data_IF_435909569810
#
_entry.id   IF_435909569810
#
_cell.length_a   1.000
_cell.length_b   1.000
_cell.length_c   1.000
_cell.angle_alpha   90.00
_cell.angle_beta   90.00
_cell.angle_gamma   90.00
#
_symmetry.space_group_name_H-M   'P 1'
#
loop_
_entity.id
_entity.type
_entity.pdbx_description
1 polymer ?
#
# COMPACT_ATOMS: atom_id res chain seq x y z
N UNK A 1 -11.11 -3.04 25.61
CA UNK A 1 -12.26 -2.81 24.41
C UNK A 1 -12.86 -4.21 24.26
N UNK A 2 -14.01 -4.35 23.86
CA UNK A 2 -14.74 -4.73 23.78
C UNK A 2 -14.84 -5.73 22.12
N UNK A 3 -14.56 -5.93 21.46
CA UNK A 3 -14.62 -5.66 19.78
C UNK A 3 -16.06 -6.07 19.15
N UNK A 4 -16.64 -6.76 20.49
CA UNK A 4 -18.53 -7.38 19.83
C UNK A 4 -19.09 -6.19 19.61
N UNK A 5 -19.07 -5.61 20.78
CA UNK A 5 -19.81 -3.92 20.74
C UNK A 5 -19.60 -3.10 19.56
N UNK A 6 -17.84 -3.05 19.07
CA UNK A 6 -17.57 -2.06 18.33
C UNK A 6 -17.95 -2.42 16.71
N UNK A 7 -17.80 -4.06 16.64
CA UNK A 7 -18.22 -4.28 15.49
C UNK A 7 -19.69 -5.45 15.02
N UNK A 8 -20.54 -4.79 16.09
CA UNK A 8 -22.28 -5.12 16.02
C UNK A 8 -22.84 -5.28 14.93
N UNK A 9 -22.83 -4.43 14.16
CA UNK A 9 -23.33 -3.68 13.13
C UNK A 9 -22.99 -4.73 11.84
N UNK A 10 -21.55 -5.44 11.87
CA UNK A 10 -21.20 -5.90 10.33
C UNK A 10 -21.57 -7.91 10.85
N UNK A 11 -21.15 -8.20 12.46
CA UNK A 11 -21.68 -9.15 13.28
C UNK A 11 -23.39 -9.70 13.10
N UNK A 12 -23.94 -8.42 12.72
CA UNK A 12 -25.51 -8.43 12.78
C UNK A 12 -25.61 -8.62 10.91
N UNK A 13 -24.88 -8.48 10.27
CA UNK A 13 -24.93 -9.18 8.45
C UNK A 13 -23.85 -10.21 8.54
N UNK A 14 -23.52 -10.91 9.88
CA UNK A 14 -23.40 -12.04 9.37
C UNK A 14 -21.72 -12.58 8.96
N UNK A 15 -21.01 -10.96 9.51
CA UNK A 15 -19.59 -11.25 9.07
C UNK A 15 -18.88 -12.07 10.37
N UNK A 16 -17.47 -12.15 10.06
CA UNK A 16 -16.73 -13.46 11.05
C UNK A 16 -15.50 -12.21 11.46
N UNK A 17 -14.79 -11.61 12.31
CA UNK A 17 -14.10 -10.65 12.65
C UNK A 17 -12.47 -11.49 12.18
N UNK A 18 -11.64 -10.57 12.07
CA UNK A 18 -10.27 -10.75 11.71
C UNK A 18 -9.04 -10.46 12.94
N UNK A 19 -8.34 -10.34 12.98
CA UNK A 19 -7.51 -9.71 14.11
C UNK A 19 -6.30 -9.91 13.35
N UNK A 20 -5.09 -9.36 13.16
CA UNK A 20 -3.71 -9.58 12.81
C UNK A 20 -2.97 -8.64 13.62
N UNK A 21 -2.02 -9.14 13.91
CA UNK A 21 -0.55 -8.03 14.29
C UNK A 21 -0.19 -7.74 13.57
N UNK A 22 0.41 -6.27 13.87
CA UNK A 22 1.27 -5.17 12.81
C UNK A 22 2.10 -4.94 13.35
N UNK A 23 3.08 -5.12 12.69
CA UNK A 23 4.81 -4.40 12.83
C UNK A 23 4.90 -2.47 12.61
N UNK A 24 5.33 -2.09 13.01
CA UNK A 24 6.37 -1.03 12.82
C UNK A 24 4.75 0.43 12.70
N UNK A 25 4.01 -0.10 13.03
CA UNK A 25 2.90 1.07 13.46
C UNK A 25 2.64 0.96 14.55
N UNK A 26 2.60 2.24 15.13
CA UNK A 26 2.56 3.13 16.90
C UNK A 26 1.05 3.75 17.09
N UNK A 27 0.12 2.97 17.30
CA UNK A 27 -0.81 3.79 18.54
C UNK A 27 -1.40 4.32 18.96
N UNK A 28 -1.13 5.57 19.63
CA UNK A 28 -0.89 6.52 20.87
C UNK A 28 -2.25 7.25 21.56
N UNK A 29 -3.15 6.86 20.75
CA UNK A 29 -4.85 7.25 21.12
C UNK A 29 -5.35 6.00 20.89
N UNK A 30 -6.73 6.09 22.02
CA UNK A 30 -7.22 4.66 21.79
C UNK A 30 -7.70 3.62 20.79
N UNK A 31 -7.65 4.34 19.66
CA UNK A 31 -7.49 3.23 18.55
C UNK A 31 -7.77 4.43 16.86
N UNK A 32 -7.54 3.63 15.33
CA UNK A 32 -7.45 4.49 14.73
C UNK A 32 -8.67 3.88 13.82
N UNK A 33 -9.61 4.44 13.24
CA UNK A 33 -10.89 3.65 12.53
C UNK A 33 -10.44 4.48 10.89
N UNK A 34 -10.48 3.07 9.87
CA UNK A 34 -10.68 3.95 8.71
C UNK A 34 -12.11 2.88 7.88
N UNK A 35 -12.32 3.26 6.40
CA UNK A 35 -13.07 2.88 6.25
C UNK A 35 -13.23 1.41 5.93
N UNK A 36 -14.52 1.08 5.78
CA UNK A 36 -14.75 -0.66 5.76
C UNK A 36 -13.91 -1.16 6.88
N UNK A 37 -14.49 -1.23 8.04
CA UNK A 37 -14.19 -1.55 9.30
C UNK A 37 -12.66 -1.57 9.92
N UNK A 38 -12.05 -1.08 9.25
CA UNK A 38 -10.49 -1.74 9.42
C UNK A 38 -10.31 -0.41 10.54
N UNK A 39 -9.82 -1.13 12.13
CA UNK A 39 -9.71 -0.04 12.77
C UNK A 39 -7.92 -0.71 13.96
N UNK A 40 -7.12 0.28 13.65
CA UNK A 40 -5.95 -0.09 14.34
C UNK A 40 -5.67 0.05 16.09
N UNK A 41 -5.62 -0.52 16.78
CA UNK A 41 -5.84 -0.47 18.46
C UNK A 41 -4.06 -0.94 18.95
N UNK A 42 -4.03 0.10 19.56
CA UNK A 42 -2.62 -0.27 20.63
C UNK A 42 -2.55 -1.38 21.23
N UNK A 43 -0.96 -2.03 21.63
CA UNK A 43 -0.59 -3.39 22.18
C UNK A 43 -1.60 -3.32 23.59
N UNK A 44 -1.92 -4.77 23.85
CA UNK A 44 -2.50 -5.29 24.73
C UNK A 44 -4.13 -4.03 25.51
N UNK A 45 -4.75 -3.72 24.12
CA UNK A 45 -5.98 -2.78 24.37
C UNK A 45 -7.13 -3.58 23.87
N UNK A 46 -7.30 -4.55 23.36
CA UNK A 46 -8.26 -5.38 22.87
C UNK A 46 -8.40 -6.88 23.80
N UNK A 47 -9.65 -7.52 24.36
CA UNK A 47 -9.38 -8.18 25.08
C UNK A 47 -9.88 -9.61 24.58
N UNK A 48 -8.39 -10.11 23.81
CA UNK A 48 -8.86 -11.68 23.23
C UNK A 48 -9.36 -12.92 24.10
N UNK A 49 -9.04 -13.06 25.81
CA UNK A 49 -9.58 -13.58 25.98
C UNK A 49 -10.81 -13.86 26.14
N UNK A 50 -11.61 -12.90 25.75
CA UNK A 50 -13.13 -12.96 25.86
C UNK A 50 -13.50 -14.14 24.45
N UNK A 51 -12.66 -13.90 23.49
CA UNK A 51 -13.29 -14.52 22.18
C UNK A 51 -13.17 -16.27 21.45
N UNK A 52 -12.96 -16.98 23.15
CA UNK A 52 -13.50 -18.47 23.00
C UNK A 52 -12.50 -18.80 22.10
N UNK A 53 -11.16 -18.52 22.60
CA UNK A 53 -9.50 -18.89 21.76
C UNK A 53 -9.93 -20.49 21.86
N UNK A 54 -9.39 -21.23 20.83
CA UNK A 54 -9.13 -22.73 21.01
C UNK A 54 -7.84 -22.84 20.29
N UNK A 55 -6.82 -23.41 21.65
CA UNK A 55 -5.28 -23.75 20.74
C UNK A 55 -5.52 -24.98 19.94
N UNK A 56 -4.10 -24.52 19.29
CA UNK A 56 -3.74 -24.86 18.01
C UNK A 56 -2.52 -26.68 18.63
N UNK A 57 -3.17 -27.38 18.21
CA UNK A 57 -2.50 -28.98 18.45
C UNK A 57 -1.55 -29.72 18.17
N UNK A 58 -0.46 -30.05 18.59
CA UNK A 58 0.99 -30.23 17.80
C UNK A 58 0.88 -31.74 17.68
N UNK A 59 -0.41 -32.14 18.58
CA UNK A 59 -0.82 -33.54 17.85
C UNK A 59 -1.85 -33.93 16.99
N UNK A 60 -2.38 -33.03 16.28
CA UNK A 60 -3.55 -32.87 16.10
C UNK A 60 -3.35 -33.87 14.50
N UNK A 61 -4.46 -34.31 13.55
CA UNK A 61 -4.32 -35.06 12.43
C UNK A 61 -4.60 -33.83 11.66
N UNK A 62 -4.80 -32.62 11.63
CA UNK A 62 -4.64 -31.83 10.53
C UNK A 62 -3.23 -31.03 10.85
N UNK A 63 -2.46 -31.52 9.55
CA UNK A 63 -1.12 -30.43 9.36
C UNK A 63 -1.22 -29.26 9.29
N UNK A 64 -2.73 -28.36 9.19
CA UNK A 64 -2.46 -27.07 9.36
C UNK A 64 -2.67 -26.94 10.83
N UNK A 65 -3.08 -27.49 11.56
CA UNK A 65 -2.96 -27.20 13.05
C UNK A 65 -1.83 -27.21 13.90
N UNK A 66 -0.97 -28.47 13.01
CA UNK A 66 0.26 -28.95 13.56
C UNK A 66 1.16 -28.11 13.00
N UNK A 67 1.28 -27.13 11.68
CA UNK A 67 2.52 -26.22 11.53
C UNK A 67 1.86 -25.18 12.14
N UNK A 68 0.45 -24.91 12.55
CA UNK A 68 0.41 -23.46 13.34
C UNK A 68 0.92 -23.69 15.02
N UNK A 69 0.50 -24.66 15.44
CA UNK A 69 1.11 -24.95 16.45
C UNK A 69 2.42 -25.19 16.82
N UNK A 70 3.47 -25.57 15.68
CA UNK A 70 4.77 -25.47 15.63
C UNK A 70 5.43 -24.29 15.12
N UNK A 71 4.64 -23.32 14.75
CA UNK A 71 5.02 -21.85 14.46
C UNK A 71 4.97 -20.93 15.81
N UNK A 72 5.09 -21.69 16.68
CA UNK A 72 4.95 -20.81 18.47
C UNK A 72 4.24 -19.78 18.66
N UNK A 73 3.45 -19.42 17.50
CA UNK A 73 2.06 -17.98 17.91
C UNK A 73 1.53 -18.34 18.54
N UNK A 74 1.28 -17.43 19.26
CA UNK A 74 0.79 -17.65 20.88
C UNK A 74 -0.46 -16.51 20.84
N UNK A 75 -1.45 -16.78 21.57
CA UNK A 75 -2.67 -15.59 21.87
C UNK A 75 -2.03 -14.31 22.73
N UNK A 76 -1.09 -14.50 23.45
CA UNK A 76 0.15 -13.57 23.96
C UNK A 76 1.14 -12.86 23.19
N UNK A 77 1.12 -13.78 21.99
CA UNK A 77 1.91 -13.12 20.92
C UNK A 77 1.16 -11.86 19.93
N UNK A 78 -0.41 -11.72 20.21
CA UNK A 78 -1.61 -10.85 19.42
C UNK A 78 -1.13 -9.71 20.84
N UNK A 79 -1.51 -9.99 21.85
CA UNK A 79 -1.13 -8.61 23.35
C UNK A 79 0.18 -7.62 22.93
N UNK A 80 1.03 -8.38 22.44
CA UNK A 80 2.54 -7.58 22.31
C UNK A 80 2.66 -6.43 21.18
N UNK A 81 1.85 -6.80 20.39
CA UNK A 81 1.87 -6.02 19.24
C UNK A 81 0.15 -5.48 18.90
N UNK A 82 0.67 -3.85 18.12
CA UNK A 82 -0.88 -3.14 17.87
C UNK A 82 -1.57 -4.41 16.65
N UNK A 83 -2.70 -3.91 17.11
CA UNK A 83 -4.00 -4.64 16.36
C UNK A 83 -4.22 -4.02 15.00
N UNK A 84 -4.04 -5.06 13.95
CA UNK A 84 -5.53 -4.48 13.10
C UNK A 84 -6.71 -5.66 12.99
N UNK A 85 -8.06 -4.92 13.19
CA UNK A 85 -9.14 -5.83 13.10
C UNK A 85 -10.35 -5.25 12.39
N UNK A 86 -10.78 -5.63 11.70
CA UNK A 86 -11.77 -6.30 10.19
C UNK A 86 -12.53 -6.96 10.24
N UNK A 87 -13.80 -6.71 9.78
CA UNK A 87 -15.14 -7.90 9.51
C UNK A 87 -14.59 -8.63 8.67
N UNK A 88 -14.54 -9.73 8.08
CA UNK A 88 -14.22 -10.58 6.78
C UNK A 88 -15.23 -11.92 6.75
N UNK A 89 -15.62 -12.10 5.55
CA UNK A 89 -16.56 -13.07 5.51
C UNK A 89 -15.57 -14.27 4.38
N UNK A 90 -16.24 -15.58 5.31
CA UNK A 90 -15.85 -16.99 4.86
C UNK A 90 -16.87 -18.07 5.33
N UNK A 91 -16.29 -19.43 4.86
CA UNK A 91 -17.54 -20.52 5.61
C UNK A 91 -16.34 -20.86 6.21
N UNK A 92 -16.63 -20.89 7.62
CA UNK A 92 -15.71 -21.06 8.97
C UNK A 92 -15.49 -22.63 8.87
N UNK A 93 -16.91 -23.63 8.96
CA UNK A 93 -16.90 -25.08 8.65
C UNK A 93 -15.28 -25.69 7.15
N UNK A 94 -15.86 -24.65 6.17
CA UNK A 94 -14.67 -25.16 5.41
C UNK A 94 -12.88 -24.80 5.68
N UNK A 95 -12.77 -23.66 6.16
CA UNK A 95 -11.79 -22.98 6.91
C UNK A 95 -11.18 -23.81 7.79
N UNK A 96 -11.97 -24.90 8.83
CA UNK A 96 -11.63 -25.81 9.48
C UNK A 96 -11.08 -26.65 9.37
N UNK A 97 -11.17 -27.61 8.27
CA UNK A 97 -11.27 -28.73 7.43
C UNK A 97 -10.12 -28.27 6.23
N UNK A 98 -9.49 -27.17 6.28
CA UNK A 98 -8.81 -27.01 4.61
C UNK A 98 -7.16 -26.51 4.90
N UNK A 99 -6.35 -26.94 4.45
CA UNK A 99 -4.85 -27.53 4.66
C UNK A 99 -4.63 -26.01 4.69
N UNK A 100 -3.14 -26.55 5.21
CA UNK A 100 -1.71 -25.05 5.67
C UNK A 100 -2.01 -24.31 4.35
N UNK A 101 -1.71 -24.43 2.82
CA UNK A 101 -1.18 -23.92 2.08
C UNK A 101 -2.79 -22.63 1.88
N UNK A 102 -3.89 -23.37 2.36
CA UNK A 102 -5.06 -22.35 1.85
C UNK A 102 -5.45 -21.35 2.86
N UNK A 103 -4.77 -22.21 4.32
CA UNK A 103 -4.28 -20.90 5.20
C UNK A 103 -3.36 -20.34 4.97
N UNK A 104 -2.66 -20.46 4.75
CA UNK A 104 -1.49 -19.03 4.33
C UNK A 104 -1.65 -18.20 2.85
N UNK A 105 -2.31 -18.79 2.22
CA UNK A 105 -3.09 -17.97 1.07
C UNK A 105 -4.35 -17.07 1.51
N UNK A 106 -4.97 -17.54 2.59
CA UNK A 106 -5.93 -16.83 3.47
C UNK A 106 -5.20 -15.53 4.44
N UNK A 107 -4.38 -16.02 4.69
CA UNK A 107 -3.38 -14.71 5.69
C UNK A 107 -2.86 -14.09 4.58
N UNK A 108 -2.41 -14.49 3.28
CA UNK A 108 -2.32 -13.22 2.68
C UNK A 108 -3.03 -12.24 1.81
N UNK A 109 -4.66 -12.79 2.00
CA UNK A 109 -5.47 -12.02 1.46
C UNK A 109 -5.88 -11.03 2.46
N UNK A 110 -6.03 -11.27 3.68
CA UNK A 110 -6.73 -10.63 4.90
C UNK A 110 -5.32 -9.76 4.51
N UNK A 111 -3.65 -9.94 4.57
CA UNK A 111 -3.10 -8.93 4.93
C UNK A 111 -3.13 -7.88 3.85
N UNK A 112 -3.55 -8.81 2.26
CA UNK A 112 -3.63 -7.51 1.35
C UNK A 112 -5.27 -6.47 1.37
N UNK A 113 -6.18 -6.93 1.85
CA UNK A 113 -7.38 -6.37 2.23
C UNK A 113 -6.96 -4.88 3.26
N UNK A 114 -5.77 -5.23 4.21
CA UNK A 114 -5.68 -4.61 5.00
C UNK A 114 -4.59 -3.12 3.94
N UNK A 115 -4.07 -3.87 3.32
CA UNK A 115 -2.74 -2.68 2.85
C UNK A 115 -3.61 -1.73 1.69
N UNK A 116 -4.69 -2.27 0.89
CA UNK A 116 -5.23 -1.78 0.40
C UNK A 116 -5.90 0.07 1.13
N UNK A 117 -5.68 -0.09 2.55
CA UNK A 117 -5.96 0.70 3.26
C UNK A 117 -4.86 1.23 3.96
N UNK A 118 -3.61 0.71 4.27
CA UNK A 118 -2.53 1.53 4.21
C UNK A 118 -2.03 2.10 3.56
N UNK A 119 -2.09 1.49 1.76
CA UNK A 119 -1.93 2.23 0.99
C UNK A 119 -1.84 4.08 0.93
N UNK A 120 -2.89 4.03 0.96
CA UNK A 120 -3.84 5.42 1.48
C UNK A 120 -3.14 6.09 2.59
N UNK A 121 -2.93 5.13 3.79
CA UNK A 121 -2.14 6.07 4.67
C UNK A 121 -0.77 6.05 4.20
N UNK A 122 -0.23 5.61 3.86
CA UNK A 122 1.68 5.69 3.25
C UNK A 122 1.16 6.57 2.07
N UNK A 123 0.13 6.90 0.89
CA UNK A 123 0.27 7.97 0.49
C UNK A 123 0.32 9.03 1.06
N UNK A 124 -0.27 9.45 2.17
CA UNK A 124 -0.62 10.53 3.26
C UNK A 124 0.36 10.99 4.33
N UNK A 125 1.06 10.03 4.43
CA UNK A 125 2.15 10.10 5.84
C UNK A 125 3.52 9.38 5.92
N UNK A 126 3.33 9.12 4.43
CA UNK A 126 5.24 8.88 4.05
C UNK A 126 5.84 9.29 2.83
N UNK A 127 6.65 9.65 2.64
CA UNK A 127 7.46 10.16 1.57
C UNK A 127 8.59 8.84 0.84
N UNK A 128 8.31 8.82 -0.37
CA UNK A 128 9.63 8.32 -1.29
C UNK A 128 10.98 7.86 -0.45
N UNK A 129 11.12 9.00 -0.31
CA UNK A 129 12.82 8.86 0.22
C UNK A 129 13.21 8.45 1.40
N UNK A 130 11.92 8.37 2.61
CA UNK A 130 11.95 8.16 4.01
C UNK A 130 11.05 6.89 4.06
N UNK A 131 11.91 5.48 4.50
CA UNK A 131 11.34 4.44 4.85
C UNK A 131 10.99 4.24 6.17
N UNK A 132 12.02 5.24 7.02
CA UNK A 132 11.75 5.14 8.61
C UNK A 132 9.94 5.19 8.99
N UNK A 133 8.96 5.67 8.91
CA UNK A 133 7.74 5.36 8.71
C UNK A 133 7.05 4.74 8.65
N UNK A 134 8.20 3.94 7.52
CA UNK A 134 7.19 2.21 6.56
C UNK A 134 6.51 1.53 7.68
N UNK A 135 4.72 1.24 7.47
CA UNK A 135 4.05 0.40 8.57
C UNK A 135 4.66 -1.27 7.73
N UNK A 136 4.94 -1.80 8.54
CA UNK A 136 4.70 -3.37 8.48
C UNK A 136 3.58 -3.87 7.33
N UNK A 137 3.47 -5.57 7.19
CA UNK A 137 2.06 -5.69 6.41
C UNK A 137 1.73 -6.25 7.41
N UNK A 138 0.54 -6.06 7.76
CA UNK A 138 -0.46 -7.17 8.60
C UNK A 138 -0.24 -8.33 8.43
N UNK A 139 -0.53 -8.57 9.66
CA UNK A 139 -0.20 -10.54 10.22
C UNK A 139 1.43 -10.53 10.85
N UNK A 140 2.29 -9.61 10.35
CA UNK A 140 3.99 -9.48 10.75
C UNK A 140 3.42 -9.97 12.20
N UNK A 141 4.88 -9.88 12.66
CA UNK A 141 5.04 -10.50 14.35
C UNK A 141 6.23 -10.10 14.30
N UNK A 142 6.98 -8.84 15.69
CA UNK A 142 7.88 -8.86 15.89
C UNK A 142 8.48 -10.16 16.90
N UNK A 143 7.92 -10.67 17.98
CA UNK A 143 8.22 -11.68 18.45
C UNK A 143 8.87 -12.83 17.74
N UNK A 144 8.36 -13.04 16.71
CA UNK A 144 8.26 -14.22 15.55
C UNK A 144 8.97 -13.58 14.26
N UNK A 145 10.26 -13.22 14.14
CA UNK A 145 10.10 -12.55 12.56
C UNK A 145 9.64 -13.17 11.23
N UNK A 146 9.78 -14.64 11.50
CA UNK A 146 10.36 -15.62 9.94
C UNK A 146 8.49 -16.03 9.88
N UNK A 147 7.63 -15.60 10.97
CA UNK A 147 6.14 -16.16 11.42
C UNK A 147 4.88 -14.90 11.25
N UNK A 148 3.84 -15.51 10.38
CA UNK A 148 2.82 -15.07 9.95
C UNK A 148 1.59 -14.95 10.73
N UNK A 149 0.48 -14.27 10.99
CA UNK A 149 -0.65 -14.88 11.90
C UNK A 149 -1.87 -14.33 12.23
N UNK A 150 -2.70 -14.61 12.20
CA UNK A 150 -4.31 -14.07 11.87
C UNK A 150 -5.05 -14.69 12.92
N UNK A 151 -5.67 -13.94 14.25
CA UNK A 151 -6.82 -14.43 14.59
C UNK A 151 -8.02 -14.43 14.34
N UNK A 152 -8.86 -15.23 13.71
CA UNK A 152 -10.23 -15.50 13.38
C UNK A 152 -11.21 -15.94 14.27
N UNK A 153 -11.94 -15.14 14.25
CA UNK A 153 -13.08 -15.14 15.12
C UNK A 153 -14.53 -15.50 14.60
N UNK A 154 -15.33 -16.29 15.40
CA UNK A 154 -16.69 -16.82 14.71
C UNK A 154 -17.69 -16.29 15.83
N UNK A 155 -18.22 -14.81 15.70
CA UNK A 155 -19.37 -14.27 17.02
C UNK A 155 -20.58 -15.52 17.19
N UNK A 156 -21.27 -16.04 15.99
CA UNK A 156 -22.31 -17.06 16.04
C UNK A 156 -22.21 -18.19 16.98
N UNK A 157 -20.86 -18.73 17.14
CA UNK A 157 -20.37 -19.76 17.91
C UNK A 157 -19.70 -19.55 18.99
N UNK A 158 -19.05 -18.19 19.18
CA UNK A 158 -18.26 -18.04 19.93
C UNK A 158 -17.09 -18.67 20.15
N UNK A 159 -16.08 -18.90 18.93
CA UNK A 159 -15.08 -19.91 18.23
C UNK A 159 -14.08 -19.07 18.13
N UNK A 160 -12.76 -18.65 18.71
CA UNK A 160 -11.88 -18.18 18.04
C UNK A 160 -10.58 -19.23 17.72
N UNK A 161 -10.08 -18.97 16.15
CA UNK A 161 -8.59 -19.92 15.84
C UNK A 161 -7.41 -19.05 15.66
N UNK A 162 -5.93 -19.38 15.82
CA UNK A 162 -4.86 -18.57 14.94
C UNK A 162 -4.69 -19.98 13.67
N UNK A 163 -4.38 -19.12 12.92
CA UNK A 163 -3.25 -19.41 11.97
C UNK A 163 -2.15 -18.96 11.71
N UNK A 164 -1.15 -19.37 11.63
CA UNK A 164 -0.06 -19.36 11.51
C UNK A 164 0.95 -19.99 10.84
N UNK A 165 2.31 -19.10 10.46
CA UNK A 165 3.08 -19.65 9.34
C UNK A 165 3.31 -18.70 8.72
N UNK A 166 4.63 -19.66 7.51
CA UNK A 166 5.80 -18.43 6.48
C UNK A 166 5.06 -17.54 5.39
N UNK A 167 3.63 -16.94 5.63
CA UNK A 167 2.71 -16.28 4.79
C UNK A 167 3.91 -15.36 4.16
N UNK A 168 4.53 -14.74 4.43
CA UNK A 168 5.74 -14.12 3.89
C UNK A 168 7.03 -14.01 2.95
N UNK A 169 7.00 -13.31 2.34
CA UNK A 169 8.64 -13.56 1.68
C UNK A 169 9.41 -12.65 2.12
N UNK A 170 9.40 -11.42 2.15
CA UNK A 170 9.82 -10.05 2.38
C UNK A 170 9.19 -9.27 3.61
N UNK A 171 10.16 -8.45 4.58
CA UNK A 171 9.28 -7.95 5.30
C UNK A 171 10.75 -6.68 5.54
N UNK A 172 10.12 -5.28 5.79
CA UNK A 172 10.41 -4.40 6.79
C UNK A 172 11.34 -4.60 7.51
N UNK A 173 12.80 -4.76 7.98
CA UNK A 173 13.41 -4.80 8.99
C UNK A 173 13.95 -3.57 9.52
N UNK A 174 13.98 -2.03 8.82
CA UNK A 174 14.69 -1.10 9.72
C UNK A 174 13.98 0.20 9.73
N UNK A 175 14.08 0.88 10.62
CA UNK A 175 12.85 2.03 11.19
C UNK A 175 11.86 2.14 12.00
N UNK A 176 11.76 3.43 12.30
CA UNK A 176 10.62 3.60 13.64
C UNK A 176 9.18 2.85 13.37
N UNK A 177 8.99 3.10 12.26
CA UNK A 177 7.65 3.14 12.23
C UNK A 177 6.69 4.03 12.14
N UNK A 178 5.51 3.81 11.75
CA UNK A 178 4.19 5.01 11.91
C UNK A 178 3.30 5.34 12.77
N UNK A 179 3.92 6.29 13.63
CA UNK A 179 2.63 6.99 14.17
C UNK A 179 1.84 7.16 13.51
N UNK A 180 0.71 6.19 13.41
CA UNK A 180 -0.56 6.08 12.65
C UNK A 180 -1.60 7.10 13.06
N UNK A 181 -1.74 8.34 12.24
CA UNK A 181 -2.65 9.08 12.51
C UNK A 181 -4.14 9.03 11.58
N UNK A 182 -5.66 9.40 11.88
CA UNK A 182 -6.84 9.51 10.97
C UNK A 182 -6.61 10.36 9.77
N UNK A 183 -6.83 9.60 8.98
CA UNK A 183 -6.98 9.93 7.62
C UNK A 183 -8.50 10.34 7.22
N UNK A 184 -9.05 11.57 6.50
CA UNK A 184 -10.18 12.09 6.12
C UNK A 184 -10.56 10.67 5.61
N UNK A 185 -11.69 10.40 5.52
CA UNK A 185 -12.24 9.30 5.23
C UNK A 185 -12.80 9.71 3.17
N UNK A 186 -13.21 11.37 2.91
CA UNK A 186 -13.71 11.47 1.94
C UNK A 186 -12.14 11.43 0.95
N UNK A 187 -10.72 11.19 1.14
CA UNK A 187 -9.43 10.76 0.94
C UNK A 187 -9.10 9.44 0.33
N UNK A 188 -10.38 8.85 0.83
CA UNK A 188 -10.09 7.31 0.33
C UNK A 188 -11.11 7.22 -1.19
N UNK A 189 -10.76 6.38 -2.13
CA UNK A 189 -10.93 6.38 -3.48
C UNK A 189 -12.22 5.52 -3.53
N UNK A 190 -13.52 6.58 -4.07
CA UNK A 190 -14.26 5.76 -4.28
C UNK A 190 -15.07 4.37 -5.02
N UNK A 191 -15.84 4.02 -5.68
CA UNK A 191 -16.09 2.75 -6.36
C UNK A 191 -15.96 2.83 -7.65
N UNK A 192 -15.69 3.99 -8.44
CA UNK A 192 -15.76 4.58 -9.68
C UNK A 192 -14.95 3.72 -10.53
N UNK A 193 -14.93 3.96 -11.75
CA UNK A 193 -13.80 2.95 -12.85
C UNK A 193 -12.19 3.94 -12.41
N UNK A 194 -12.52 5.36 -12.03
CA UNK A 194 -11.46 6.28 -12.21
C UNK A 194 -10.65 5.56 -10.15
N UNK A 195 -11.86 5.44 -9.50
CA UNK A 195 -11.43 5.08 -7.93
C UNK A 195 -11.02 3.54 -8.20
N UNK A 196 -11.29 2.74 -9.29
CA UNK A 196 -9.95 1.40 -9.23
C UNK A 196 -8.75 1.70 -9.79
N UNK A 197 -8.61 2.66 -10.92
CA UNK A 197 -7.09 2.29 -11.42
C UNK A 197 -6.66 3.57 -10.20
N UNK A 198 -6.84 4.78 -9.42
CA UNK A 198 -6.18 5.46 -8.56
C UNK A 198 -5.90 4.10 -7.38
N UNK A 199 -7.36 3.27 -6.89
CA UNK A 199 -6.46 2.31 -5.95
C UNK A 199 -5.15 1.39 -6.38
N UNK A 200 -5.18 1.10 -7.48
CA UNK A 200 -3.98 0.58 -8.44
C UNK A 200 -2.83 1.25 -8.21
N UNK A 201 -2.95 2.45 -8.48
CA UNK A 201 -1.90 3.41 -8.64
C UNK A 201 -1.13 3.84 -7.07
N UNK A 202 -2.52 3.77 -6.23
CA UNK A 202 -1.73 3.71 -4.73
C UNK A 202 -1.05 2.62 -4.33
N UNK A 203 -1.30 1.51 -4.96
CA UNK A 203 -1.13 -0.14 -4.57
C UNK A 203 0.64 0.19 -5.37
N UNK A 204 0.73 0.97 -6.38
CA UNK A 204 1.92 0.97 -7.13
C UNK A 204 3.37 2.04 -6.43
N UNK A 205 2.72 2.78 -6.01
CA UNK A 205 3.10 3.88 -5.06
C UNK A 205 3.48 3.49 -3.81
N UNK A 206 2.83 2.30 -2.86
CA UNK A 206 3.58 1.89 -1.83
C UNK A 206 4.45 0.93 -2.20
N UNK A 207 4.30 0.39 -3.21
CA UNK A 207 5.53 -0.56 -3.97
C UNK A 207 6.90 -0.21 -3.98
N UNK A 208 6.86 1.00 -4.65
CA UNK A 208 7.80 1.63 -4.82
C UNK A 208 8.48 2.37 -3.67
N UNK A 209 7.59 2.96 -2.91
CA UNK A 209 8.46 3.18 -1.36
C UNK A 209 9.18 2.15 -0.64
N UNK A 210 8.44 0.94 -0.64
CA UNK A 210 9.51 -0.37 -0.04
C UNK A 210 10.17 -0.81 -0.86
N UNK A 211 10.95 -0.22 -1.99
CA UNK A 211 11.84 -0.72 -2.86
C UNK A 211 13.07 -0.01 -1.99
N UNK A 212 14.06 -1.13 -1.66
CA UNK A 212 15.33 -0.60 -1.42
C UNK A 212 17.03 -0.26 -2.02
N UNK A 213 16.25 -0.27 -3.48
CA UNK A 213 17.04 0.09 -4.82
C UNK A 213 16.79 1.31 -5.15
N UNK A 214 17.49 2.21 -5.01
CA UNK A 214 17.22 3.68 -5.47
C UNK A 214 17.16 3.13 -7.57
N UNK A 215 17.99 2.79 -8.27
CA UNK A 215 17.57 2.51 -9.71
C UNK A 215 16.44 1.75 -9.99
N UNK A 216 15.86 0.48 -9.11
CA UNK A 216 14.38 -0.09 -9.26
C UNK A 216 13.30 1.36 -8.56
N UNK A 217 13.67 1.98 -7.98
CA UNK A 217 12.83 2.95 -6.93
C UNK A 217 12.33 4.00 -8.60
N UNK A 218 13.57 4.45 -9.13
CA UNK A 218 13.21 6.15 -10.31
C UNK A 218 12.56 4.86 -11.42
N UNK A 219 13.08 3.41 -11.86
CA UNK A 219 12.08 2.85 -13.05
C UNK A 219 10.79 2.41 -12.33
N UNK A 220 10.37 2.55 -11.15
CA UNK A 220 9.30 2.17 -10.80
C UNK A 220 7.82 3.67 -10.77
N UNK A 221 9.32 4.46 -10.46
CA UNK A 221 8.12 5.94 -10.23
C UNK A 221 8.04 6.12 -11.94
N UNK A 222 8.69 5.85 -12.83
CA UNK A 222 8.62 6.34 -13.68
C UNK A 222 7.40 5.11 -14.96
N UNK A 223 7.31 4.33 -14.34
CA UNK A 223 5.66 3.38 -15.25
C UNK A 223 5.01 3.73 -14.35
N UNK A 224 5.28 3.84 -12.94
CA UNK A 224 3.44 4.89 -12.35
C UNK A 224 3.07 5.95 -12.96
N UNK A 225 3.94 6.95 -13.52
CA UNK A 225 4.05 8.32 -14.34
C UNK A 225 3.62 8.02 -15.65
N UNK A 226 3.77 6.80 -16.21
CA UNK A 226 3.35 6.19 -17.51
C UNK A 226 1.71 5.56 -17.22
N UNK A 227 1.69 4.38 -16.39
CA UNK A 227 0.38 4.37 -15.81
C UNK A 227 -0.61 5.34 -15.76
N UNK A 228 -0.43 6.65 -14.89
CA UNK A 228 -1.44 7.72 -14.26
C UNK A 228 -1.48 8.31 -15.61
N UNK A 229 -0.64 8.31 -16.79
CA UNK A 229 -1.69 8.90 -17.86
C UNK A 229 -1.72 8.07 -18.91
N UNK A 230 -1.48 6.88 -18.68
CA UNK A 230 -2.61 6.16 -20.06
C UNK A 230 -1.90 4.58 -18.86
N UNK A 231 -3.73 4.41 -18.37
CA UNK A 231 -3.73 3.50 -17.44
C UNK A 231 -3.83 1.82 -18.44
N UNK A 232 -4.50 1.72 -19.52
CA UNK A 232 -4.70 0.72 -20.26
C UNK A 232 -3.83 0.58 -22.21
N UNK A 233 -2.88 1.48 -21.77
CA UNK A 233 -1.79 1.50 -22.91
C UNK A 233 -0.78 1.92 -23.07
N UNK A 234 0.51 1.38 -23.44
CA UNK A 234 1.77 1.99 -23.80
C UNK A 234 1.61 3.52 -24.75
N UNK A 235 2.35 4.56 -24.10
CA UNK A 235 2.54 5.53 -25.11
C UNK A 235 3.80 6.07 -24.89
N UNK A 236 4.16 7.02 -26.18
CA UNK A 236 5.32 7.38 -26.20
C UNK A 236 5.50 8.59 -25.00
N UNK A 237 6.64 8.67 -24.21
CA UNK A 237 6.98 9.42 -23.26
C UNK A 237 6.68 10.97 -23.28
N UNK A 238 7.10 11.64 -24.42
CA UNK A 238 6.43 12.72 -25.25
C UNK A 238 5.20 12.81 -24.78
N UNK A 239 4.37 11.95 -24.95
CA UNK A 239 2.31 12.51 -24.69
C UNK A 239 2.29 12.24 -23.42
N UNK A 240 3.01 11.15 -22.88
CA UNK A 240 3.11 11.20 -20.95
C UNK A 240 3.28 12.49 -20.63
N UNK A 241 4.26 13.31 -21.01
CA UNK A 241 5.10 14.26 -20.41
C UNK A 241 3.85 15.63 -20.33
N UNK A 242 3.29 15.30 -21.55
CA UNK A 242 2.43 16.73 -21.64
C UNK A 242 1.14 16.39 -20.63
N UNK A 243 0.53 15.34 -20.36
CA UNK A 243 -0.44 14.79 -19.91
C UNK A 243 0.04 15.81 -18.04
N UNK A 244 1.21 14.63 -17.62
CA UNK A 244 1.42 14.84 -16.32
C UNK A 244 1.58 16.30 -16.17
N UNK A 245 2.79 17.38 -16.52
CA UNK A 245 3.01 18.19 -16.70
C UNK A 245 1.54 19.34 -16.71
N UNK A 246 0.35 18.86 -17.42
CA UNK A 246 -0.95 20.39 -17.31
C UNK A 246 -1.27 19.67 -15.66
N UNK A 247 -1.61 18.55 -14.83
CA UNK A 247 -1.92 18.91 -13.39
C UNK A 247 -0.52 19.81 -12.62
N UNK A 248 0.70 19.88 -13.21
CA UNK A 248 1.77 20.44 -11.97
C UNK A 248 1.57 22.05 -12.41
N UNK A 249 1.92 22.42 -13.24
CA UNK A 249 2.05 23.66 -14.05
C UNK A 249 1.28 24.60 -14.18
N UNK A 250 1.25 25.70 -13.34
CA UNK A 250 0.49 26.97 -13.33
C UNK A 250 0.00 27.82 -14.31
N UNK A 251 1.00 27.45 -15.33
CA UNK A 251 1.46 28.71 -16.45
C UNK A 251 1.91 28.01 -17.56
N UNK A 252 2.46 28.90 -18.71
CA UNK A 252 2.61 27.98 -20.04
C UNK A 252 3.93 28.26 -19.89
N UNK A 253 4.97 29.06 -19.12
CA UNK A 253 5.95 28.99 -18.60
C UNK A 253 6.35 27.63 -17.91
N UNK A 254 5.91 27.64 -17.07
CA UNK A 254 6.32 26.01 -16.29
C UNK A 254 5.61 25.24 -16.76
N UNK A 255 5.06 25.45 -17.83
CA UNK A 255 4.59 23.89 -18.73
C UNK A 255 5.78 23.25 -19.64
N UNK A 256 6.21 24.28 -19.92
CA UNK A 256 7.68 23.96 -21.24
C UNK A 256 8.70 23.86 -20.02
N UNK A 257 9.08 24.09 -18.69
CA UNK A 257 9.95 24.18 -18.00
C UNK A 257 9.67 22.88 -17.79
N UNK A 258 8.54 22.38 -17.57
CA UNK A 258 8.29 20.84 -17.05
C UNK A 258 8.52 19.67 -18.38
N UNK A 259 8.04 20.37 -19.40
CA UNK A 259 8.14 19.18 -20.50
C UNK A 259 10.32 18.91 -21.10
N UNK A 260 10.71 20.32 -20.70
CA UNK A 260 12.35 20.15 -20.86
C UNK A 260 12.80 18.99 -19.50
N UNK A 261 11.99 19.64 -18.39
CA UNK A 261 12.49 18.64 -17.22
C UNK A 261 12.12 16.75 -17.77
N UNK A 262 10.83 16.77 -17.96
CA UNK A 262 10.87 15.25 -18.73
C UNK A 262 11.39 15.01 -19.77
N UNK A 263 12.20 15.97 -20.81
CA UNK A 263 13.21 15.70 -21.56
C UNK A 263 14.83 14.68 -20.86
N UNK A 264 14.79 15.43 -19.85
CA UNK A 264 16.07 15.02 -19.20
C UNK A 264 15.83 13.95 -18.20
N UNK A 265 14.58 13.44 -17.67
CA UNK A 265 13.97 12.51 -17.27
C UNK A 265 14.22 10.99 -17.55
N UNK A 266 14.15 11.62 -19.40
CA UNK A 266 14.40 10.03 -20.35
C UNK A 266 15.09 10.05 -21.48
N UNK A 267 14.91 11.55 -22.40
CA UNK A 267 15.51 11.16 -23.72
C UNK A 267 16.96 11.96 -23.97
N UNK A 268 17.08 12.95 -23.22
CA UNK A 268 18.31 14.03 -23.19
C UNK A 268 18.97 13.72 -23.98
N UNK A 269 19.42 14.11 -25.10
CA UNK A 269 21.26 14.36 -25.48
C UNK A 269 21.99 15.37 -25.54
N UNK A 270 23.57 15.29 -24.91
CA UNK A 270 24.72 16.10 -24.66
C UNK A 270 24.48 16.88 -26.39
N UNK A 271 24.45 18.03 -26.30
CA UNK A 271 24.31 19.32 -27.48
C UNK A 271 26.00 18.78 -27.82
N UNK A 272 27.10 18.77 -27.37
CA UNK A 272 28.37 19.04 -27.69
C UNK A 272 28.56 17.05 -28.10
N UNK A 273 28.07 16.29 -27.66
CA UNK A 273 28.91 15.28 -27.44
C UNK A 273 27.90 13.89 -28.31
N UNK A 274 26.75 14.33 -28.27
CA UNK A 274 25.58 13.71 -29.09
C UNK A 274 25.39 12.40 -28.29
N UNK A 275 26.18 12.39 -26.98
CA UNK A 275 25.65 11.31 -25.64
C UNK A 275 24.08 11.23 -25.29
N UNK A 276 23.96 9.97 -24.99
CA UNK A 276 22.38 9.99 -24.53
C UNK A 276 22.41 10.51 -22.52
N UNK A 277 22.32 11.43 -22.61
CA UNK A 277 22.19 12.05 -20.63
C UNK A 277 20.76 11.82 -20.04
N UNK A 278 19.49 11.83 -20.65
CA UNK A 278 18.38 11.24 -20.34
C UNK A 278 18.46 10.06 -19.43
N UNK A 279 17.62 10.10 -18.12
CA UNK A 279 18.04 9.14 -17.00
C UNK A 279 17.47 7.88 -17.60
N UNK A 280 16.70 7.77 -17.43
CA UNK A 280 15.92 6.67 -18.26
C UNK A 280 16.23 5.90 -18.97
N UNK A 281 16.52 6.73 -20.43
CA UNK A 281 17.44 5.57 -20.89
C UNK A 281 18.85 5.33 -20.80
N UNK A 282 19.76 5.89 -20.15
CA UNK A 282 20.85 5.18 -19.36
C UNK A 282 20.23 4.10 -18.61
N UNK A 283 19.68 4.31 -17.93
CA UNK A 283 19.30 3.31 -16.97
C UNK A 283 18.77 2.23 -17.41
N UNK A 284 17.64 2.50 -17.94
CA UNK A 284 16.74 0.83 -19.01
C UNK A 284 17.40 0.48 -19.64
N UNK A 285 18.24 1.60 -20.54
CA UNK A 285 18.57 1.10 -22.16
C UNK A 285 20.22 0.46 -22.06
N UNK A 286 21.18 1.63 -21.27
CA UNK A 286 22.58 1.31 -21.11
C UNK A 286 22.35 0.57 -19.89
N UNK A 287 21.75 0.01 -18.49
CA UNK A 287 22.20 -0.47 -17.67
C UNK A 287 22.87 0.33 -16.04
N UNK A 288 22.95 1.68 -16.98
CA UNK A 288 23.74 2.28 -15.83
C UNK A 288 22.77 2.13 -14.37
N UNK A 289 23.33 2.60 -13.17
CA UNK A 289 23.06 2.60 -12.11
C UNK A 289 22.67 4.41 -11.65
N UNK A 290 21.63 4.83 -10.88
CA UNK A 290 21.33 5.99 -10.78
C UNK A 290 21.92 6.81 -9.49
N UNK A 291 22.61 6.14 -8.80
CA UNK A 291 23.96 6.44 -8.12
C UNK A 291 25.27 6.68 -8.47
N UNK A 292 25.05 6.27 -9.86
CA UNK A 292 26.95 6.86 -10.22
C UNK A 292 26.23 7.65 -11.26
N UNK A 293 24.74 8.43 -11.48
CA UNK A 293 24.82 9.09 -12.88
C UNK A 293 24.55 10.19 -11.71
N UNK A 294 24.10 10.51 -11.00
CA UNK A 294 23.55 11.77 -9.60
C UNK A 294 24.19 11.62 -8.27
N UNK A 295 24.99 12.32 -7.80
CA UNK A 295 25.17 12.70 -6.43
C UNK A 295 23.86 12.74 -5.29
N UNK A 296 23.97 12.49 -3.92
CA UNK A 296 23.19 12.30 -2.82
C UNK A 296 21.73 13.33 -2.81
N UNK A 297 22.52 14.27 -3.20
CA UNK A 297 21.83 15.86 -3.05
C UNK A 297 20.69 15.71 -4.30
N UNK A 298 21.06 15.97 -5.40
CA UNK A 298 20.51 15.85 -6.64
C UNK A 298 19.50 14.14 -6.84
N UNK A 299 19.81 13.29 -6.06
CA UNK A 299 18.54 12.45 -6.18
C UNK A 299 17.83 12.29 -5.46
N UNK A 300 17.92 13.01 -4.15
CA UNK A 300 17.08 13.54 -3.32
C UNK A 300 16.15 14.41 -3.71
N UNK A 301 16.79 15.17 -4.80
CA UNK A 301 15.82 16.71 -5.17
C UNK A 301 15.06 15.95 -6.49
N UNK A 302 15.71 14.86 -7.29
CA UNK A 302 15.02 14.10 -8.15
C UNK A 302 13.62 13.18 -7.66
N UNK A 303 13.94 12.44 -6.17
CA UNK A 303 12.77 11.96 -5.90
C UNK A 303 11.78 12.50 -5.35
N UNK A 304 12.21 13.90 -4.94
CA UNK A 304 11.01 14.84 -4.64
C UNK A 304 10.46 15.34 -5.58
N UNK A 305 11.13 15.69 -6.59
CA UNK A 305 9.99 16.05 -8.22
C UNK A 305 9.53 15.12 -8.46
N UNK A 306 9.58 13.67 -8.41
CA UNK A 306 9.09 12.65 -8.73
C UNK A 306 7.68 12.21 -8.51
N UNK A 307 7.98 12.76 -6.74
CA UNK A 307 7.04 12.40 -5.76
C UNK A 307 5.47 13.46 -6.15
N UNK A 308 6.44 14.81 -6.15
CA UNK A 308 5.40 15.87 -6.63
C UNK A 308 4.17 15.97 -7.88
N UNK A 309 5.08 14.94 -9.11
CA UNK A 309 4.20 14.77 -10.84
C UNK A 309 3.31 13.58 -10.15
N UNK A 310 3.94 12.53 -9.27
CA UNK A 310 2.75 11.24 -8.99
C UNK A 310 1.62 11.84 -8.56
N UNK A 311 1.95 12.61 -7.21
CA UNK A 311 1.24 13.13 -6.27
C UNK A 311 -0.23 14.14 -7.05
N UNK A 312 0.25 15.04 -7.36
CA UNK A 312 -0.42 16.01 -8.23
C UNK A 312 -1.53 15.00 -9.69
N UNK A 313 -1.31 14.12 -10.03
CA UNK A 313 -2.56 13.08 -10.58
C UNK A 313 -3.09 12.27 -9.68
N UNK A 314 -2.60 11.87 -8.81
CA UNK A 314 -3.26 11.00 -8.01
C UNK A 314 -4.18 11.80 -6.88
N UNK A 315 -3.85 13.12 -6.52
CA UNK A 315 -4.92 13.38 -5.86
C UNK A 315 -6.06 13.93 -6.75
N UNK A 316 -6.09 14.67 -7.71
CA UNK A 316 -6.91 14.91 -8.48
C UNK A 316 -7.86 13.66 -9.04
N UNK A 317 -7.18 12.23 -9.07
CA UNK A 317 -8.05 10.83 -9.84
C UNK A 317 -8.88 10.78 -8.44
N UNK A 318 -8.56 10.81 -7.11
CA UNK A 318 -8.76 10.73 -5.37
C UNK A 318 -10.55 11.32 -5.65
N UNK A 319 -10.27 12.61 -6.04
CA UNK A 319 -11.26 13.85 -5.95
C UNK A 319 -12.70 13.25 -6.90
N UNK A 320 -11.83 12.90 -8.16
CA UNK A 320 -13.17 12.17 -9.24
C UNK A 320 -13.19 10.59 -9.31
N UNK A 321 -13.31 10.27 -7.85
CA UNK A 321 -12.55 8.49 -8.18
C UNK A 321 -14.31 8.30 -8.27
N UNK A 322 -15.50 8.86 -8.61
CA UNK A 322 -16.28 8.17 -8.37
C UNK A 322 -16.65 8.18 -10.07
N UNK A 323 -16.12 8.82 -10.70
CA UNK A 323 -16.70 8.98 -12.23
C UNK A 323 -15.95 7.74 -12.62
N UNK A 324 -16.69 7.45 -14.17
CA UNK A 324 -15.89 6.98 -15.54
C UNK A 324 -14.78 7.24 -16.02
N UNK A 325 -13.93 6.49 -16.72
CA UNK A 325 -12.88 7.00 -17.06
C UNK A 325 -12.89 7.98 -18.24
N UNK A 326 -14.10 7.81 -19.29
CA UNK A 326 -14.19 8.80 -20.39
C UNK A 326 -14.85 10.56 -19.42
N UNK A 327 -15.62 10.41 -18.56
CA UNK A 327 -15.72 11.45 -17.93
C UNK A 327 -14.64 12.15 -17.10
N UNK A 328 -14.03 11.40 -16.66
CA UNK A 328 -12.84 11.74 -16.18
C UNK A 328 -11.44 12.42 -17.51
N UNK A 329 -11.55 11.72 -18.44
CA UNK A 329 -11.24 12.40 -19.22
C UNK A 329 -11.47 13.48 -20.11
N UNK A 330 -12.70 13.78 -20.09
CA UNK A 330 -13.71 15.16 -20.55
C UNK A 330 -12.70 16.20 -19.48
N UNK A 331 -12.62 15.95 -17.72
CA UNK A 331 -11.95 16.95 -17.22
C UNK A 331 -10.89 16.92 -16.94
N UNK A 332 -9.86 16.21 -17.38
CA UNK A 332 -8.33 16.10 -17.36
C UNK A 332 -8.09 16.98 -18.93
N UNK A 333 -9.02 17.05 -19.60
CA UNK A 333 -8.56 17.92 -20.73
C UNK A 333 -9.12 19.32 -20.45
N UNK A 334 -9.72 19.77 -19.24
CA UNK A 334 -9.68 20.92 -19.36
C UNK A 334 -8.69 21.70 -18.44
N UNK A 335 -7.99 21.15 -18.01
CA UNK A 335 -6.81 21.29 -17.08
C UNK A 335 -5.80 21.99 -18.32
N UNK A 336 -5.82 23.77 -17.80
CA UNK A 336 -4.85 24.44 -18.43
C UNK A 336 -3.47 24.03 -18.19
N UNK A 337 -2.53 24.05 -19.14
CA UNK A 337 -2.11 25.34 -19.38
C UNK A 337 -2.16 26.24 -20.92
N UNK A 338 -2.56 26.99 -20.87
CA UNK A 338 -3.03 27.69 -22.30
C UNK A 338 -2.54 27.43 -22.79
N UNK A 339 -3.17 27.94 -24.41
CA UNK A 339 -3.29 27.82 -25.94
C UNK A 339 -1.94 28.39 -26.02
N UNK A 340 -0.78 27.46 -26.88
CA UNK A 340 0.05 28.05 -27.90
C UNK A 340 -1.00 27.95 -29.02
N UNK A 341 -1.46 29.12 -29.20
CA UNK A 341 -1.99 29.57 -30.76
C UNK A 341 -0.36 30.37 -30.57
N UNK A 342 -0.39 30.11 -32.03
CA UNK A 342 0.57 31.08 -33.10
C UNK A 342 2.23 30.03 -33.03
#
# INVERSE_FOLDING_TARGET
>A
MDILEEFAEYISKGYLIAIMPITRVIVDVEYVAFPHGVTFYPPSYVQLDNLGYIPNKSDSTSLAEVVSAASGVTLESFDEHPLVVFPCMFRWEEFRTDNFRNHMKFLRTMSQYVDDTLDVVRYYQCEINNFHPLPGQAGTLNSNIMMSAALLFNPKIHESRIIAGDAFANRITRGLGLPLESVDKNLFPKSGEVGKIVKHALSLYSSLMESSNLTVKFTQCMSLIEFLAFPDEYKKFSDVSKIISRYVAKNAKEYQDLLERFNDLTGRKDPETNEIIGLRTRIVHLGDKIETILPDDALNMLFLDLQIYIKAVIDHMIQYSDLSWDEYLDLRNQLTPFTTKG
#
